data_IF_942124938071
#
_entry.id   IF_942124938071
#
_cell.length_a   1.000
_cell.length_b   1.000
_cell.length_c   1.000
_cell.angle_alpha   90.00
_cell.angle_beta   90.00
_cell.angle_gamma   90.00
#
_symmetry.space_group_name_H-M   'P 1'
#
loop_
_entity.id
_entity.type
_entity.pdbx_description
1 polymer ?
#
# COMPACT_ATOMS: atom_id res chain seq x y z
N UNK A 1 -6.62 -0.04 -5.77
CA UNK A 1 -7.78 0.55 -6.75
C UNK A 1 -8.89 -1.12 -7.20
N UNK A 2 -7.98 -1.92 -7.90
CA UNK A 2 -9.16 -2.83 -8.66
C UNK A 2 -9.70 -3.90 -7.40
N UNK A 3 -9.55 -3.91 -6.38
CA UNK A 3 -10.18 -4.61 -5.46
C UNK A 3 -11.32 -3.77 -4.84
N UNK A 4 -11.17 -2.63 -5.10
CA UNK A 4 -12.09 -1.82 -4.51
C UNK A 4 -13.30 -1.85 -5.71
N UNK A 5 -12.82 -1.78 -6.67
CA UNK A 5 -14.02 -1.81 -7.86
C UNK A 5 -14.21 -2.86 -7.71
N UNK A 6 -14.15 -4.28 -7.76
CA UNK A 6 -14.46 -5.62 -7.84
C UNK A 6 -14.96 -5.92 -6.76
N UNK A 7 -14.95 -5.32 -5.57
CA UNK A 7 -15.58 -5.86 -4.18
C UNK A 7 -16.84 -4.58 -4.20
N UNK A 8 -16.62 -3.21 -4.25
CA UNK A 8 -18.15 -2.34 -4.58
C UNK A 8 -18.89 -2.92 -5.79
N UNK A 9 -18.89 -3.21 -6.97
CA UNK A 9 -19.18 -4.15 -7.80
C UNK A 9 -20.91 -5.17 -7.17
N UNK A 10 -20.54 -5.40 -6.25
CA UNK A 10 -21.28 -6.60 -5.43
C UNK A 10 -21.94 -6.06 -4.57
N UNK A 11 -21.69 -5.03 -3.84
CA UNK A 11 -22.53 -4.15 -3.35
C UNK A 11 -23.56 -3.40 -4.06
N UNK A 12 -23.44 -2.69 -4.98
CA UNK A 12 -24.16 -2.17 -6.14
C UNK A 12 -24.73 -3.63 -7.06
N UNK A 13 -24.75 -4.39 -6.83
CA UNK A 13 -25.72 -5.38 -7.12
C UNK A 13 -26.63 -6.07 -6.32
N UNK A 14 -26.46 -5.63 -5.09
CA UNK A 14 -27.35 -6.32 -3.81
C UNK A 14 -26.87 -7.22 -3.08
N UNK A 15 -25.49 -7.50 -3.83
CA UNK A 15 -24.66 -8.68 -2.99
C UNK A 15 -23.68 -8.58 -1.66
N UNK A 16 -24.10 -7.22 -1.32
CA UNK A 16 -23.26 -6.57 0.14
C UNK A 16 -22.23 -8.20 0.96
N UNK A 17 -23.35 -9.05 1.11
CA UNK A 17 -22.92 -10.29 1.66
C UNK A 17 -22.11 -11.42 1.50
N UNK A 18 -21.22 -10.97 0.00
CA UNK A 18 -20.43 -12.03 -1.13
C UNK A 18 -19.09 -10.66 -0.83
N UNK A 19 -18.97 -9.52 -0.03
CA UNK A 19 -17.91 -8.74 0.01
C UNK A 19 -16.93 -9.50 0.64
N UNK A 20 -15.59 -9.84 0.26
CA UNK A 20 -14.66 -10.39 0.43
C UNK A 20 -14.09 -9.96 2.10
N UNK A 21 -13.90 -10.66 3.15
CA UNK A 21 -13.31 -10.66 4.24
C UNK A 21 -11.50 -10.26 4.20
N UNK A 22 -11.06 -10.37 2.67
CA UNK A 22 -9.77 -9.88 2.62
C UNK A 22 -9.94 -8.69 2.23
N UNK A 23 -11.21 -7.96 1.62
CA UNK A 23 -11.19 -6.65 0.95
C UNK A 23 -10.38 -5.41 1.58
N UNK A 24 -10.31 -5.41 3.10
CA UNK A 24 -9.68 -4.10 3.61
C UNK A 24 -8.10 -4.65 3.22
N UNK A 25 -7.31 -5.68 4.02
CA UNK A 25 -6.04 -5.99 4.21
C UNK A 25 -5.46 -6.15 2.69
N UNK A 26 -6.27 -6.01 1.47
CA UNK A 26 -5.73 -5.89 -0.12
C UNK A 26 -6.01 -4.55 -0.20
N UNK A 27 -6.75 -3.69 0.28
CA UNK A 27 -6.39 -2.44 0.31
C UNK A 27 -6.21 -1.23 0.83
N UNK A 28 -5.58 -1.60 1.99
CA UNK A 28 -4.66 -0.50 2.62
C UNK A 28 -3.77 -0.48 2.10
N UNK A 29 -2.93 1.11 2.06
CA UNK A 29 -1.74 1.67 1.27
C UNK A 29 -0.75 0.87 2.03
N UNK A 30 -1.07 1.16 3.05
CA UNK A 30 0.56 0.56 4.08
C UNK A 30 0.82 -1.36 3.83
N UNK A 31 -0.24 -2.09 3.41
CA UNK A 31 0.46 -3.34 3.12
C UNK A 31 0.71 -4.02 2.16
N UNK A 32 1.41 -2.76 1.29
CA UNK A 32 2.53 -3.25 0.38
C UNK A 32 3.77 -3.25 1.53
N UNK A 33 4.28 -2.39 1.94
CA UNK A 33 5.21 -2.40 3.32
C UNK A 33 5.11 -3.79 4.41
N UNK A 34 3.85 -4.02 4.67
CA UNK A 34 3.53 -4.78 5.18
C UNK A 34 3.69 -6.29 5.02
N UNK A 35 3.01 -6.26 3.49
CA UNK A 35 3.37 -7.96 3.39
C UNK A 35 5.16 -8.09 2.59
N UNK A 36 6.08 -6.97 2.58
CA UNK A 36 7.47 -7.17 2.35
C UNK A 36 7.81 -6.87 3.63
N UNK A 37 7.54 -6.65 5.32
CA UNK A 37 7.89 -6.64 6.26
C UNK A 37 7.83 -8.17 6.65
N UNK A 38 6.54 -9.07 6.80
CA UNK A 38 6.17 -10.11 6.79
C UNK A 38 6.82 -10.83 6.19
N UNK A 39 6.99 -10.98 4.95
CA UNK A 39 7.80 -11.91 3.98
C UNK A 39 9.53 -11.88 4.46
N UNK A 40 10.15 -11.09 4.91
CA UNK A 40 11.15 -11.01 5.15
C UNK A 40 11.78 -10.83 6.63
N UNK A 41 10.47 -10.99 7.90
CA UNK A 41 10.50 -10.92 8.99
C UNK A 41 11.32 -9.96 9.15
N UNK A 42 10.94 -8.74 8.94
CA UNK A 42 11.32 -7.19 9.50
C UNK A 42 10.35 -6.41 10.57
N UNK A 43 10.99 -7.04 11.43
CA UNK A 43 10.40 -6.09 13.17
C UNK A 43 10.26 -4.83 13.68
N UNK A 44 11.21 -3.70 12.56
CA UNK A 44 11.46 -2.24 12.90
C UNK A 44 10.32 -1.95 12.22
N UNK A 45 9.92 -0.35 12.10
CA UNK A 45 9.10 0.39 11.71
C UNK A 45 8.84 0.43 10.54
N UNK A 46 7.28 -0.10 10.71
CA UNK A 46 6.45 -0.12 9.09
C UNK A 46 5.53 0.71 8.91
N UNK A 47 5.72 1.91 7.63
CA UNK A 47 4.93 2.67 7.84
C UNK A 47 5.08 3.15 5.73
N UNK A 48 3.50 3.51 5.68
CA UNK A 48 3.32 4.13 4.35
C UNK A 48 4.04 5.29 4.44
N UNK A 49 4.09 5.85 2.94
CA UNK A 49 3.98 7.24 2.88
C UNK A 49 3.39 7.56 1.60
N UNK A 50 2.55 8.37 1.27
CA UNK A 50 1.90 8.66 0.41
C UNK A 50 2.43 10.43 -0.43
N UNK A 51 2.94 10.24 -1.31
CA UNK A 51 2.87 11.86 -1.98
C UNK A 51 2.76 11.46 -3.62
N UNK A 52 2.12 10.78 -4.08
CA UNK A 52 1.51 10.80 -5.12
C UNK A 52 3.04 10.06 -6.20
N UNK A 53 3.42 10.73 -7.30
CA UNK A 53 4.85 10.44 -8.01
C UNK A 53 5.98 10.63 -7.40
N UNK A 54 5.98 11.59 -6.32
CA UNK A 54 7.06 11.44 -5.42
C UNK A 54 7.57 10.23 -4.34
N UNK A 55 6.40 9.27 -4.25
CA UNK A 55 6.26 8.28 -2.92
C UNK A 55 7.79 7.20 -2.76
N UNK A 56 8.14 7.26 -4.01
CA UNK A 56 9.38 6.78 -3.76
C UNK A 56 10.53 7.74 -3.29
N UNK A 57 10.53 8.49 -4.01
CA UNK A 57 11.94 9.68 -3.99
C UNK A 57 11.48 9.72 -1.91
N UNK A 58 10.30 10.25 -1.91
CA UNK A 58 9.79 11.02 0.07
C UNK A 58 10.61 9.46 0.70
N UNK A 59 9.87 7.95 0.11
CA UNK A 59 10.37 7.24 1.24
C UNK A 59 11.91 6.72 1.54
N UNK A 60 12.31 6.84 0.44
CA UNK A 60 13.79 6.90 0.71
C UNK A 60 14.88 8.06 1.41
N UNK A 61 13.56 9.18 1.32
CA UNK A 61 14.53 10.35 2.08
C UNK A 61 14.26 10.47 3.39
N UNK A 62 12.99 9.55 3.89
CA UNK A 62 12.52 9.14 5.33
C UNK A 62 13.37 8.28 5.87
N UNK A 63 13.53 7.03 5.02
CA UNK A 63 14.35 5.66 5.68
C UNK A 63 15.43 6.24 6.17
N UNK A 64 16.41 7.39 5.31
CA UNK A 64 17.97 7.95 5.58
C UNK A 64 17.59 8.75 6.74
N UNK A 65 16.54 9.57 7.19
CA UNK A 65 16.47 10.27 8.28
C UNK A 65 16.41 9.28 9.93
N UNK A 66 15.61 8.43 9.42
CA UNK A 66 15.53 7.16 10.16
C UNK A 66 16.53 6.64 11.01
N UNK A 67 17.96 6.41 10.01
CA UNK A 67 19.22 5.87 9.95
C UNK A 67 19.98 7.00 10.21
N UNK A 68 19.97 7.82 9.69
CA UNK A 68 20.63 8.96 10.87
C UNK A 68 20.01 9.39 11.86
N UNK A 69 18.82 9.54 12.67
CA UNK A 69 18.58 9.31 13.79
C UNK A 69 18.87 8.47 14.70
N UNK A 70 19.36 7.16 14.27
CA UNK A 70 19.54 6.14 14.62
C UNK A 70 18.42 4.93 15.73
N UNK A 71 17.41 5.52 15.05
CA UNK A 71 16.50 4.59 15.03
C UNK A 71 16.49 3.60 14.32
N UNK A 72 17.50 3.12 13.05
CA UNK A 72 17.23 1.88 12.45
C UNK A 72 18.57 1.61 12.49
N UNK A 73 19.10 0.85 11.63
CA UNK A 73 20.26 0.31 11.27
C UNK A 73 20.46 0.03 9.40
N UNK A 74 18.95 -0.38 8.94
CA UNK A 74 18.83 -0.69 8.25
C UNK A 74 17.64 -0.89 7.58
N UNK A 75 17.23 -0.24 6.49
CA UNK A 75 15.98 0.15 6.25
C UNK A 75 15.31 -0.16 4.67
N UNK A 76 14.28 -1.02 4.35
CA UNK A 76 13.28 -1.00 3.08
C UNK A 76 13.12 0.20 2.54
N UNK A 77 13.17 1.11 1.21
CA UNK A 77 12.01 1.64 0.78
C UNK A 77 11.96 2.05 0.08
N UNK A 78 11.08 2.33 -0.80
CA UNK A 78 10.79 2.09 -2.29
C UNK A 78 9.02 2.74 -2.66
N UNK A 79 8.99 2.75 -3.93
CA UNK A 79 7.19 3.34 -4.05
C UNK A 79 7.04 2.12 -5.44
N UNK A 80 5.78 1.57 -5.02
CA UNK A 80 5.35 0.68 -5.83
C UNK A 80 3.47 1.16 -6.35
N UNK A 81 3.15 1.33 -7.64
CA UNK A 81 2.03 1.54 -8.18
C UNK A 81 1.61 0.57 -9.49
N UNK A 82 0.26 -0.06 -9.15
CA UNK A 82 -0.17 -0.53 -10.15
C UNK A 82 -1.63 -0.36 -10.11
N UNK A 83 -2.37 1.16 -10.96
CA UNK A 83 -3.40 1.34 -10.82
C UNK A 83 -3.99 1.18 -12.16
N UNK A 84 -3.74 -0.24 -13.25
CA UNK A 84 -4.41 -1.06 -14.25
C UNK A 84 -6.43 -1.20 -13.88
N UNK A 85 -6.70 -0.54 -14.27
CA UNK A 85 -7.94 -1.05 -13.91
C UNK A 85 -9.50 0.64 -14.13
N UNK A 86 -10.29 0.37 -14.76
CA UNK A 86 -11.14 0.58 -15.37
C UNK A 86 -11.46 1.63 -14.79
N UNK A 87 -11.46 2.53 -13.20
CA UNK A 87 -12.14 3.37 -12.97
C UNK A 87 -10.50 4.33 -12.75
N UNK A 88 -9.31 4.04 -12.58
CA UNK A 88 -8.38 4.67 -12.76
C UNK A 88 -7.42 5.24 -14.18
N UNK A 89 -8.02 3.96 -14.61
CA UNK A 89 -7.57 4.43 -16.75
C UNK A 89 -8.24 5.73 -16.91
N UNK A 90 -10.06 5.65 -16.50
CA UNK A 90 -10.94 6.96 -16.79
C UNK A 90 -10.71 8.01 -16.10
N UNK A 91 -10.15 7.72 -14.78
CA UNK A 91 -10.11 9.09 -13.94
C UNK A 91 -8.22 10.18 -14.91
N UNK A 92 -7.45 9.12 -15.44
CA UNK A 92 -6.36 9.75 -15.82
C UNK A 92 -6.24 10.07 -17.56
#
# INVERSE_FOLDING_TARGET
MATIEKEHKKVVEGKANRVSVMMVPMMISNMAAGNVAIQFGLEGKCTDIVTACATGTNSIGEAYRYIQAGEADVMVAGGAESPICETNVSGF
#
